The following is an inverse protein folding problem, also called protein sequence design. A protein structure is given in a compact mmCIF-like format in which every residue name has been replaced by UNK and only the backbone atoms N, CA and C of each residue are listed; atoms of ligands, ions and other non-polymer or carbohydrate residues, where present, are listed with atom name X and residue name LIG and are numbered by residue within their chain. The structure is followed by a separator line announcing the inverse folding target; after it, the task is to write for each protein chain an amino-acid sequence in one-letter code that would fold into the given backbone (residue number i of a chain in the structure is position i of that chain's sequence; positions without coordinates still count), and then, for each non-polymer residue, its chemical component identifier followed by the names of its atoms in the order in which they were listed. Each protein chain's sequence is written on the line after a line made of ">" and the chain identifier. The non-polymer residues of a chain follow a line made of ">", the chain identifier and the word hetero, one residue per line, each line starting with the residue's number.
data_IF_696884607669
#
_entry.id   IF_696884607669
#
_cell.length_a   1.000
_cell.length_b   1.000
_cell.length_c   1.000
_cell.angle_alpha   90.00
_cell.angle_beta   90.00
_cell.angle_gamma   90.00
#
_symmetry.space_group_name_H-M   'P 1'
#
loop_
_entity.id
_entity.type
_entity.pdbx_description
1 polymer ?
#
# COMPACT_ATOMS: atom_id res chain seq x y z
N UNK A 1 -51.48 -1.50 28.74
CA UNK A 1 -51.94 -0.69 27.17
C UNK A 1 -50.95 -0.06 26.69
N UNK A 2 -50.69 -0.04 25.40
CA UNK A 2 -49.82 -0.05 24.34
C UNK A 2 -48.77 0.44 24.59
N UNK A 3 -47.67 -0.45 24.53
CA UNK A 3 -47.04 -0.99 22.99
C UNK A 3 -45.77 -0.65 22.67
N UNK A 4 -44.62 -0.92 22.59
CA UNK A 4 -43.76 -1.05 22.10
C UNK A 4 -43.64 -1.23 20.87
N UNK A 5 -43.31 -0.62 19.68
CA UNK A 5 -42.54 -1.12 18.04
C UNK A 5 -43.17 0.20 17.11
N UNK A 6 -41.68 0.26 16.91
CA UNK A 6 -41.55 1.10 15.17
C UNK A 6 -40.69 1.47 15.09
N UNK A 7 -40.17 -0.20 14.39
CA UNK A 7 -39.17 -0.26 12.91
C UNK A 7 -39.41 0.22 11.71
N UNK A 8 -38.21 0.99 11.73
CA UNK A 8 -37.86 1.81 10.51
C UNK A 8 -36.87 0.94 9.37
N UNK A 9 -37.08 0.03 9.09
CA UNK A 9 -36.44 -1.01 7.87
C UNK A 9 -35.71 0.36 6.56
N UNK A 10 -34.32 0.06 6.24
CA UNK A 10 -34.44 0.38 4.89
C UNK A 10 -33.01 -0.67 4.94
N UNK A 11 -33.34 -1.70 4.04
CA UNK A 11 -32.35 -2.85 3.71
C UNK A 11 -31.94 -2.54 1.87
N UNK A 12 -30.84 -3.07 1.55
CA UNK A 12 -30.55 -3.00 0.08
C UNK A 12 -29.20 -2.67 0.02
N UNK A 13 -27.97 -2.35 -0.19
CA UNK A 13 -27.18 -3.63 -1.04
C UNK A 13 -25.75 -3.55 -1.01
N UNK A 14 -25.10 -4.64 -1.12
CA UNK A 14 -23.64 -4.80 -1.42
C UNK A 14 -22.75 -4.30 -0.83
N UNK A 15 -22.86 -4.65 0.53
CA UNK A 15 -21.23 -5.05 1.21
C UNK A 15 -20.57 -6.02 0.32
N UNK A 16 -19.94 -6.11 -1.60
CA UNK A 16 -18.80 -6.48 -2.15
C UNK A 16 -17.65 -6.76 -0.63
N UNK A 17 -17.59 -7.93 -0.30
CA UNK A 17 -16.45 -8.70 0.25
C UNK A 17 -15.16 -8.46 -0.32
N UNK A 18 -14.81 -7.06 -0.34
CA UNK A 18 -13.63 -6.57 -1.01
C UNK A 18 -12.27 -7.70 -0.36
N UNK A 19 -11.50 -8.51 -0.86
CA UNK A 19 -10.62 -9.78 -0.97
C UNK A 19 -9.58 -8.73 -1.06
N UNK A 20 -9.42 -7.83 0.34
CA UNK A 20 -7.96 -7.51 0.38
C UNK A 20 -7.06 -8.13 0.73
N UNK A 21 -6.20 -8.65 0.17
CA UNK A 21 -4.67 -9.61 0.25
C UNK A 21 -3.57 -8.91 1.45
N UNK A 22 -3.24 -9.75 1.86
CA UNK A 22 -2.41 -9.79 3.90
C UNK A 22 -1.50 -8.80 3.77
N UNK A 23 -1.24 -8.05 2.56
CA UNK A 23 -0.12 -7.15 2.89
C UNK A 23 -0.80 -5.72 3.58
N UNK A 24 -1.45 -5.55 3.38
CA UNK A 24 -2.54 -4.07 3.59
C UNK A 24 -2.60 -4.26 5.37
N UNK A 25 -2.50 -5.14 6.07
CA UNK A 25 -3.39 -5.25 7.04
C UNK A 25 -2.66 -4.69 8.50
N UNK A 26 -1.32 -4.85 8.29
CA UNK A 26 -0.35 -4.29 9.83
C UNK A 26 -0.12 -3.17 9.38
N UNK A 27 0.15 -2.38 8.33
CA UNK A 27 0.21 -0.86 7.93
C UNK A 27 -0.38 -0.09 7.47
N UNK A 28 -1.41 -0.54 7.53
CA UNK A 28 -2.74 0.45 7.43
C UNK A 28 -3.64 0.51 8.63
N UNK A 29 -3.58 -0.08 9.20
CA UNK A 29 -4.35 -0.08 10.48
C UNK A 29 -3.60 1.18 11.30
N UNK A 30 -2.53 1.05 10.94
CA UNK A 30 -1.61 2.11 12.67
C UNK A 30 -1.38 3.28 11.43
N UNK A 31 -1.04 3.10 10.40
CA UNK A 31 -0.97 4.27 9.24
C UNK A 31 -2.62 5.10 8.98
N UNK A 32 -3.45 4.46 8.83
CA UNK A 32 -4.95 4.72 8.86
C UNK A 32 -5.50 5.36 10.62
N UNK A 33 -4.73 4.99 11.30
CA UNK A 33 -5.06 5.45 12.86
C UNK A 33 -4.74 6.53 12.86
N UNK A 34 -3.09 6.63 12.61
CA UNK A 34 -2.48 7.75 12.50
C UNK A 34 -2.76 8.69 11.68
N UNK A 35 -3.21 8.56 10.65
CA UNK A 35 -3.66 9.55 9.72
C UNK A 35 -5.21 10.05 9.79
N UNK A 36 -5.81 9.06 10.71
CA UNK A 36 -7.09 9.82 11.35
C UNK A 36 -6.88 10.59 12.08
N UNK A 37 -6.24 10.53 13.47
CA UNK A 37 -6.13 11.31 14.65
C UNK A 37 -5.06 12.44 13.76
N UNK A 38 -4.44 12.52 13.09
CA UNK A 38 -3.43 13.45 12.74
C UNK A 38 -4.42 14.24 11.66
N UNK A 39 -5.19 13.81 10.88
CA UNK A 39 -6.42 14.45 9.81
C UNK A 39 -7.10 15.05 11.14
N UNK A 40 -7.67 14.44 11.85
CA UNK A 40 -8.52 15.39 13.07
C UNK A 40 -8.01 16.27 13.66
N UNK A 41 -6.63 16.40 13.95
CA UNK A 41 -6.07 17.06 14.62
C UNK A 41 -5.40 18.28 14.03
N UNK A 42 -4.99 18.22 12.59
CA UNK A 42 -4.93 19.27 11.44
C UNK A 42 -5.56 19.78 10.52
N UNK A 43 -7.38 19.56 10.84
CA UNK A 43 -8.34 19.43 10.57
C UNK A 43 -8.86 21.30 11.71
N UNK A 44 -8.25 21.36 12.92
CA UNK A 44 -8.71 22.53 13.67
C UNK A 44 -8.44 23.67 12.98
N UNK A 45 -7.19 23.37 12.18
CA UNK A 45 -6.39 24.54 11.65
C UNK A 45 -6.27 24.52 10.18
N UNK A 46 -6.79 23.41 9.33
CA UNK A 46 -6.56 23.30 8.27
C UNK A 46 -7.17 24.24 7.18
N UNK A 47 -6.47 24.18 6.09
CA UNK A 47 -6.83 25.21 4.90
C UNK A 47 -7.98 25.14 4.29
N UNK A 48 -8.99 25.78 5.18
CA UNK A 48 -10.20 26.69 5.11
C UNK A 48 -9.33 27.84 4.26
N UNK A 49 -8.44 28.16 3.78
CA UNK A 49 -8.62 28.77 2.22
C UNK A 49 -9.45 28.91 1.76
N UNK A 50 -10.55 30.22 1.34
CA UNK A 50 -9.28 31.45 1.35
C UNK A 50 -10.55 32.54 0.64
N UNK A 51 -10.83 33.32 1.79
CA UNK A 51 -11.78 34.54 1.31
C UNK A 51 -12.78 35.03 2.03
N UNK A 52 -13.36 34.18 2.97
CA UNK A 52 -14.58 34.70 3.77
C UNK A 52 -14.71 35.17 5.35
N UNK A 53 -13.46 34.77 5.84
CA UNK A 53 -12.91 34.48 7.58
C UNK A 53 -11.71 35.95 7.85
N UNK A 54 -10.58 35.94 6.90
CA UNK A 54 -9.87 37.09 7.40
C UNK A 54 -10.71 38.66 7.38
N UNK A 55 -12.08 38.60 6.66
CA UNK A 55 -12.85 40.24 7.15
C UNK A 55 -12.98 40.18 7.96
N UNK A 56 -13.53 39.17 9.58
CA UNK A 56 -13.52 38.75 10.95
C UNK A 56 -12.29 38.71 11.53
N UNK A 57 -11.49 38.45 11.15
CA UNK A 57 -9.80 38.48 12.34
C UNK A 57 -9.55 39.84 12.78
N UNK A 58 -9.80 41.27 11.58
CA UNK A 58 -9.29 42.13 12.16
C UNK A 58 -10.38 43.09 12.86
N UNK A 59 -11.58 42.35 13.64
CA UNK A 59 -12.32 42.45 14.75
C UNK A 59 -12.12 42.06 16.00
N UNK A 60 -10.96 41.22 15.97
CA UNK A 60 -10.95 40.33 17.28
C UNK A 60 -10.04 41.34 18.48
N UNK A 61 -9.99 41.36 19.62
CA UNK A 61 -9.10 41.87 20.71
C UNK A 61 -7.86 41.13 20.64
N UNK A 62 -7.06 42.49 21.07
CA UNK A 62 -5.70 42.10 21.23
C UNK A 62 -5.37 40.79 21.70
N UNK A 63 -5.93 39.98 23.09
CA UNK A 63 -6.31 38.98 23.84
C UNK A 63 -6.20 37.56 22.83
N UNK A 64 -7.50 37.60 21.96
CA UNK A 64 -7.90 36.68 21.43
C UNK A 64 -6.39 36.59 20.31
N UNK A 65 -5.82 37.82 19.78
CA UNK A 65 -5.15 37.21 19.00
C UNK A 65 -3.70 36.74 19.32
N UNK A 66 -3.60 36.83 20.84
CA UNK A 66 -2.16 36.25 21.90
C UNK A 66 -2.91 34.80 21.49
N UNK A 67 -3.83 34.44 21.72
CA UNK A 67 -4.53 32.67 22.26
C UNK A 67 -4.10 32.20 20.39
N UNK A 68 -4.68 32.73 20.09
CA UNK A 68 -4.43 32.51 18.87
C UNK A 68 -3.22 31.93 18.11
N UNK A 69 -2.21 33.49 18.87
CA UNK A 69 -0.36 32.74 18.03
C UNK A 69 -0.09 31.76 18.96
N UNK A 70 -0.50 31.53 20.17
CA UNK A 70 0.04 30.45 21.02
C UNK A 70 -0.34 29.44 21.15
N UNK A 71 -1.64 29.39 20.40
CA UNK A 71 -2.23 27.74 19.29
C UNK A 71 -1.30 27.25 18.23
N UNK A 72 -1.28 28.56 17.36
CA UNK A 72 -0.65 28.28 16.49
C UNK A 72 0.90 27.58 16.60
N UNK A 73 1.51 28.56 17.67
CA UNK A 73 2.97 27.69 18.45
C UNK A 73 2.86 26.17 18.56
N UNK A 74 1.84 26.14 19.29
CA UNK A 74 1.64 24.68 19.90
C UNK A 74 1.82 23.60 18.57
N UNK A 75 0.80 24.58 17.41
CA UNK A 75 0.95 23.11 16.05
C UNK A 75 2.00 23.13 15.59
N UNK A 76 2.52 24.21 15.48
CA UNK A 76 4.10 24.16 14.73
C UNK A 76 5.09 22.90 15.70
N UNK A 77 4.94 22.65 16.97
CA UNK A 77 5.72 21.80 17.53
C UNK A 77 5.15 20.50 17.63
N UNK A 78 3.81 20.38 17.37
CA UNK A 78 3.18 19.03 17.14
C UNK A 78 3.70 18.40 15.74
N UNK A 79 3.89 19.52 14.59
CA UNK A 79 4.26 19.41 13.51
C UNK A 79 5.74 18.30 13.20
N UNK A 80 6.01 19.74 14.12
CA UNK A 80 7.59 19.08 14.20
C UNK A 80 7.75 17.49 14.92
N UNK A 81 7.12 17.14 16.16
CA UNK A 81 7.04 15.91 16.47
C UNK A 81 6.70 14.59 15.77
N UNK A 82 5.71 15.00 14.86
CA UNK A 82 4.97 14.24 13.89
C UNK A 82 5.82 13.88 12.63
N UNK A 83 6.61 14.61 12.20
CA UNK A 83 8.07 14.46 11.42
C UNK A 83 8.97 13.94 11.49
N UNK A 84 8.84 13.72 13.53
CA UNK A 84 9.75 12.74 13.95
C UNK A 84 9.55 11.35 14.27
N UNK A 85 8.03 11.42 14.26
CA UNK A 85 7.85 10.22 14.03
C UNK A 85 7.69 9.28 12.63
N UNK A 86 6.73 10.20 11.71
CA UNK A 86 7.09 9.53 10.22
C UNK A 86 8.95 9.24 9.22
N UNK A 87 10.10 9.87 10.45
CA UNK A 87 11.03 9.68 10.14
C UNK A 87 11.58 8.32 11.08
N UNK A 88 11.00 7.88 12.07
CA UNK A 88 11.36 6.58 12.83
C UNK A 88 10.46 5.42 12.00
N UNK A 89 9.27 5.99 11.31
CA UNK A 89 8.53 4.93 10.97
C UNK A 89 9.25 4.76 9.68
N UNK A 90 9.98 5.77 8.67
CA UNK A 90 10.08 5.16 7.56
C UNK A 90 11.63 4.43 7.53
N UNK A 91 12.27 4.45 8.51
CA UNK A 91 13.81 3.97 9.11
C UNK A 91 13.17 2.50 9.29
N UNK A 92 11.96 2.28 10.21
CA UNK A 92 11.99 0.63 10.47
C UNK A 92 11.24 -0.13 9.21
N UNK A 93 10.48 0.99 8.07
CA UNK A 93 9.60 0.35 7.08
C UNK A 93 11.48 -0.44 6.35
N UNK A 94 12.01 0.88 6.54
CA UNK A 94 13.53 0.41 5.51
C UNK A 94 13.95 -1.49 5.82
N UNK A 95 14.29 -0.92 7.28
CA UNK A 95 14.78 -2.49 8.13
C UNK A 95 14.02 -3.53 7.36
N UNK A 96 12.86 -3.87 7.62
CA UNK A 96 12.14 -4.93 8.02
C UNK A 96 12.25 -5.10 5.58
N UNK A 97 12.16 -3.71 5.24
CA UNK A 97 12.49 -3.83 3.42
C UNK A 97 13.90 -4.81 3.38
N UNK A 98 14.52 -4.34 4.10
CA UNK A 98 16.16 -5.49 3.36
C UNK A 98 15.70 -6.97 3.95
N UNK A 99 15.23 -7.41 4.68
CA UNK A 99 15.12 -8.55 5.23
C UNK A 99 13.79 -9.25 4.21
N UNK A 100 12.77 -8.25 3.55
CA UNK A 100 12.05 -8.81 2.39
C UNK A 100 12.49 -9.18 1.44
N UNK A 101 13.79 -8.36 1.23
CA UNK A 101 14.37 -8.48 -0.55
C UNK A 101 14.90 -9.78 -0.89
N UNK A 102 15.45 -10.69 0.36
CA UNK A 102 15.14 -11.86 -0.32
C UNK A 102 14.08 -12.65 -0.84
N UNK A 103 13.07 -12.70 0.12
CA UNK A 103 11.55 -13.33 -0.71
C UNK A 103 10.96 -12.85 -1.89
N UNK A 104 11.30 -11.28 -2.17
CA UNK A 104 11.42 -10.55 -2.94
C UNK A 104 12.07 -11.66 -4.25
N UNK A 105 13.71 -11.63 -4.13
CA UNK A 105 14.06 -12.11 -5.19
C UNK A 105 14.16 -13.82 -5.60
N UNK A 106 13.82 -14.86 -4.34
CA UNK A 106 12.72 -15.83 -4.70
C UNK A 106 11.70 -15.90 -5.65
N UNK A 107 11.11 -15.16 -5.16
CA UNK A 107 9.29 -14.99 -6.26
C UNK A 107 10.03 -14.36 -7.41
N UNK A 108 10.71 -13.41 -7.62
CA UNK A 108 11.24 -13.51 -8.81
C UNK A 108 11.84 -14.47 -9.20
N UNK A 109 12.74 -15.38 -9.22
CA UNK A 109 13.22 -16.53 -9.53
C UNK A 109 12.59 -17.98 -9.70
N UNK A 110 11.13 -18.00 -9.09
CA UNK A 110 9.95 -18.42 -9.45
C UNK A 110 9.32 -18.59 -10.46
N UNK A 111 8.80 -17.30 -10.45
CA UNK A 111 8.04 -16.03 -11.08
C UNK A 111 8.55 -16.87 -13.13
N UNK A 112 10.21 -16.61 -13.15
CA UNK A 112 10.87 -16.67 -14.01
C UNK A 112 11.34 -17.99 -14.40
N UNK A 113 11.05 -19.06 -13.80
CA UNK A 113 11.73 -20.06 -14.04
C UNK A 113 12.87 -20.95 -13.52
N UNK A 114 13.15 -20.26 -12.92
CA UNK A 114 14.88 -20.07 -12.41
C UNK A 114 14.87 -21.42 -11.03
N UNK A 115 13.72 -21.18 -10.25
CA UNK A 115 13.81 -21.84 -9.39
C UNK A 115 12.24 -22.66 -9.30
N UNK A 116 12.94 -24.36 -9.09
CA UNK A 116 11.30 -25.06 -9.04
C UNK A 116 11.38 -25.12 -7.43
N UNK A 117 9.65 -24.55 -6.82
CA UNK A 117 9.52 -24.58 -5.88
C UNK A 117 10.17 -26.92 -5.47
N UNK A 118 10.05 -26.87 -4.14
CA UNK A 118 9.93 -28.27 -3.70
C UNK A 118 8.27 -28.12 -3.34
N UNK A 119 7.96 -29.85 -3.01
CA UNK A 119 6.91 -30.23 -2.71
C UNK A 119 6.56 -29.48 -1.48
N UNK A 120 7.37 -29.57 -0.44
CA UNK A 120 7.51 -28.83 0.85
C UNK A 120 7.31 -27.49 0.48
N UNK A 121 7.71 -26.70 -0.40
CA UNK A 121 7.64 -25.11 -0.46
C UNK A 121 6.17 -24.78 -1.00
N UNK A 122 5.40 -26.00 -1.55
CA UNK A 122 3.98 -25.76 -2.48
C UNK A 122 2.72 -25.58 -1.21
N UNK A 123 3.62 -26.93 0.39
CA UNK A 123 2.46 -26.90 1.49
C UNK A 123 1.90 -25.81 1.70
N UNK A 124 1.14 -25.27 1.91
CA UNK A 124 0.82 -23.79 2.94
C UNK A 124 1.19 -23.79 4.17
N UNK A 125 1.09 -23.21 4.87
CA UNK A 125 2.04 -23.47 6.16
C UNK A 125 1.14 -23.67 7.56
N UNK A 126 -0.30 -22.69 6.98
CA UNK A 126 -2.09 -23.52 7.60
C UNK A 126 -2.16 -25.07 7.93
N UNK A 127 -1.58 -25.85 6.79
CA UNK A 127 -1.54 -27.48 6.75
C UNK A 127 -0.15 -27.88 8.27
N UNK A 128 1.07 -26.72 8.20
CA UNK A 128 1.78 -27.72 9.05
C UNK A 128 1.10 -27.44 10.71
N UNK A 129 0.56 -26.15 11.38
CA UNK A 129 0.14 -26.26 11.89
C UNK A 129 -1.24 -26.51 12.79
N UNK A 130 -1.49 -27.32 12.19
CA UNK A 130 -3.04 -28.28 12.30
C UNK A 130 -3.01 -29.28 13.79
N UNK A 131 -1.65 -29.27 13.79
CA UNK A 131 -1.56 -30.42 14.73
C UNK A 131 -1.43 -30.64 16.05
N UNK A 132 -1.05 -28.75 16.64
CA UNK A 132 -1.32 -29.06 17.83
C UNK A 132 -2.48 -27.07 18.35
N UNK A 133 -3.24 -27.56 18.80
CA UNK A 133 -4.31 -26.65 19.30
C UNK A 133 -4.20 -25.02 18.96
N UNK A 134 -5.71 -25.03 18.57
CA UNK A 134 -6.73 -23.99 19.04
C UNK A 134 -7.73 -24.13 17.38
N UNK A 135 -8.53 -25.06 17.48
CA UNK A 135 -9.87 -25.06 16.57
C UNK A 135 -10.90 -24.49 17.32
N UNK A 136 -10.98 -23.21 16.51
CA UNK A 136 -12.39 -22.63 16.47
C UNK A 136 -12.50 -21.34 14.97
N UNK A 137 -12.64 -21.75 14.44
CA UNK A 137 -13.38 -20.56 13.18
C UNK A 137 -12.85 -20.95 11.71
N UNK A 138 -12.35 -21.79 11.42
CA UNK A 138 -12.18 -21.82 10.03
C UNK A 138 -12.65 -23.01 9.46
N UNK A 139 -14.18 -22.48 8.89
CA UNK A 139 -15.24 -23.67 8.32
C UNK A 139 -15.02 -23.29 6.85
N UNK A 140 -14.31 -22.38 6.17
CA UNK A 140 -14.02 -21.79 5.19
C UNK A 140 -13.07 -22.05 3.99
N UNK A 141 -12.38 -23.07 4.39
CA UNK A 141 -11.00 -23.42 3.56
C UNK A 141 -10.99 -24.82 3.29
N UNK A 142 -11.97 -25.11 2.28
CA UNK A 142 -12.01 -26.60 1.51
C UNK A 142 -11.90 -27.04 0.04
N UNK A 143 -13.19 -25.76 -0.76
CA UNK A 143 -13.42 -25.79 -1.93
C UNK A 143 -12.16 -25.24 -2.90
N UNK A 144 -11.77 -24.22 -2.50
CA UNK A 144 -10.58 -23.48 -3.77
C UNK A 144 -9.37 -24.58 -3.58
N UNK A 145 -9.40 -24.75 -2.25
CA UNK A 145 -7.61 -25.41 -2.21
C UNK A 145 -7.39 -26.74 -2.60
N UNK A 146 -8.77 -27.58 -2.36
CA UNK A 146 -9.00 -28.70 -2.90
C UNK A 146 -9.05 -28.88 -4.59
N UNK A 147 -9.64 -27.72 -5.08
CA UNK A 147 -9.60 -27.11 -6.69
C UNK A 147 -8.12 -27.27 -6.99
N UNK A 148 -7.52 -26.55 -6.63
CA UNK A 148 -6.30 -26.43 -6.69
C UNK A 148 -5.07 -27.76 -6.62
N UNK A 149 -5.89 -28.58 -5.56
CA UNK A 149 -4.53 -29.76 -5.58
C UNK A 149 -5.32 -30.61 -6.72
N UNK A 150 -6.49 -30.71 -6.40
CA UNK A 150 -7.25 -31.47 -7.81
C UNK A 150 -6.48 -31.62 -9.22
N UNK A 151 -6.10 -29.84 -9.98
CA UNK A 151 -5.56 -29.71 -10.64
C UNK A 151 -4.12 -29.93 -10.84
N UNK A 152 -3.49 -30.00 -9.58
CA UNK A 152 -2.17 -30.20 -9.33
C UNK A 152 -1.44 -31.64 -9.73
N UNK A 153 -2.99 -32.40 -9.62
CA UNK A 153 -2.51 -34.03 -9.56
C UNK A 153 -2.86 -34.45 -10.88
N UNK A 154 -3.89 -33.70 -11.86
CA UNK A 154 -4.00 -33.51 -13.44
C UNK A 154 -2.48 -33.30 -14.55
N UNK A 155 -1.69 -33.69 -13.69
CA UNK A 155 -0.76 -33.73 -14.95
C UNK A 155 -0.64 -33.73 -16.28
N UNK A 156 -0.88 -32.96 -16.97
CA UNK A 156 -0.94 -33.06 -18.90
C UNK A 156 0.38 -33.27 -19.23
N UNK A 157 0.07 -34.07 -19.87
CA UNK A 157 1.94 -33.92 -21.07
C UNK A 157 2.58 -32.67 -21.68
N UNK A 158 1.52 -31.67 -21.97
CA UNK A 158 1.50 -30.80 -22.88
C UNK A 158 2.39 -29.68 -21.21
N UNK A 159 2.25 -30.09 -20.54
CA UNK A 159 2.65 -29.10 -18.87
C UNK A 159 4.33 -29.20 -18.58
N UNK A 160 4.72 -30.07 -19.30
CA UNK A 160 5.98 -30.79 -18.52
C UNK A 160 7.08 -29.56 -19.44
N UNK A 161 7.25 -28.61 -20.46
CA UNK A 161 7.94 -28.12 -20.53
C UNK A 161 7.62 -26.24 -20.15
N UNK A 162 6.45 -26.09 -19.37
CA UNK A 162 6.26 -24.79 -18.65
C UNK A 162 7.34 -24.44 -17.21
N UNK A 163 8.12 -23.63 -17.88
CA UNK A 163 8.80 -23.28 -15.98
C UNK A 163 8.32 -21.82 -16.01
N UNK A 164 8.32 -21.59 -14.71
CA UNK A 164 7.75 -20.42 -14.34
C UNK A 164 6.25 -20.04 -14.49
N UNK A 165 5.49 -18.64 -14.42
CA UNK A 165 4.63 -18.07 -14.36
C UNK A 165 4.35 -17.38 -15.65
N UNK A 166 4.03 -17.89 -16.67
CA UNK A 166 4.04 -17.04 -18.11
C UNK A 166 3.22 -15.84 -17.88
N UNK A 167 3.19 -13.97 -18.22
CA UNK A 167 2.85 -12.83 -17.97
C UNK A 167 2.38 -12.61 -16.61
N UNK A 168 3.06 -13.43 -15.40
CA UNK A 168 2.76 -12.95 -14.27
C UNK A 168 2.33 -11.92 -13.75
N UNK A 169 3.01 -10.54 -14.45
CA UNK A 169 2.93 -9.29 -13.62
C UNK A 169 1.96 -8.78 -14.48
N UNK A 170 2.01 -8.72 -16.00
CA UNK A 170 0.44 -8.32 -16.63
C UNK A 170 -0.10 -8.91 -16.17
N UNK A 171 -0.99 -10.22 -15.55
CA UNK A 171 -2.44 -10.74 -14.98
C UNK A 171 -2.45 -9.99 -13.84
N UNK A 172 -1.15 -10.11 -12.98
CA UNK A 172 -1.26 -9.38 -11.50
C UNK A 172 -1.66 -7.43 -11.10
N UNK A 173 -0.90 -6.57 -12.23
CA UNK A 173 -1.26 -5.20 -13.07
C UNK A 173 -2.89 -5.61 -13.17
N UNK A 174 -3.10 -6.10 -13.87
CA UNK A 174 -4.70 -5.97 -14.56
C UNK A 174 -5.75 -6.02 -13.67
N UNK A 175 -4.80 -6.83 -12.19
CA UNK A 175 -6.29 -7.57 -11.66
C UNK A 175 -6.29 -5.93 -10.19
N UNK A 176 -5.75 -5.44 -10.22
CA UNK A 176 -5.65 -4.12 -9.61
C UNK A 176 -6.15 -3.09 -9.79
N UNK A 177 -7.70 -2.29 -9.52
CA UNK A 177 -8.41 -1.91 -9.86
C UNK A 177 -7.91 -0.70 -10.36
N UNK A 178 -7.19 0.31 -9.73
CA UNK A 178 -7.02 1.50 -10.25
C UNK A 178 -5.89 1.27 -11.33
N UNK A 179 -4.68 0.13 -11.57
CA UNK A 179 -3.90 0.15 -12.47
C UNK A 179 -4.28 -0.61 -13.46
N UNK A 180 -4.92 -1.50 -13.50
CA UNK A 180 -5.27 -1.87 -14.78
C UNK A 180 -6.39 -1.26 -15.61
N UNK A 181 -7.00 -0.27 -14.78
CA UNK A 181 -8.02 0.78 -15.39
C UNK A 181 -6.93 1.79 -16.65
N UNK A 182 -5.34 1.79 -16.14
CA UNK A 182 -4.62 2.61 -16.93
C UNK A 182 -3.81 1.90 -17.86
N UNK A 183 -4.30 0.48 -17.98
CA UNK A 183 -3.36 -0.49 -18.87
C UNK A 183 -4.11 -0.40 -20.27
N UNK A 184 -3.58 -0.36 -21.01
CA UNK A 184 -4.81 0.20 -22.58
C UNK A 184 -4.15 -1.13 -23.37
N UNK A 185 -4.78 -1.50 -24.10
CA UNK A 185 -4.63 -2.62 -25.50
C UNK A 185 -3.36 -2.80 -26.12
N UNK A 186 -2.74 -2.07 -26.61
CA UNK A 186 -1.42 -1.62 -27.29
C UNK A 186 -0.14 -1.83 -25.41
N UNK A 187 -0.14 -1.43 -24.49
CA UNK A 187 0.46 -1.91 -23.30
C UNK A 187 0.52 -3.25 -23.18
N UNK A 188 -0.54 -3.96 -23.47
CA UNK A 188 -0.65 -5.62 -22.96
C UNK A 188 0.61 -6.49 -23.41
N UNK A 189 0.65 -5.92 -24.83
CA UNK A 189 1.72 -7.29 -25.85
C UNK A 189 3.39 -6.29 -25.13
N UNK A 190 3.32 -5.20 -24.44
CA UNK A 190 4.76 -4.81 -24.21
C UNK A 190 4.48 -5.15 -22.55
N UNK A 191 3.96 -5.46 -21.84
CA UNK A 191 4.01 -5.93 -20.52
C UNK A 191 4.12 -7.21 -20.39
N UNK A 192 3.48 -7.78 -21.69
CA UNK A 192 3.84 -9.51 -21.52
C UNK A 192 5.80 -9.68 -21.34
N UNK A 193 6.54 -8.86 -21.84
CA UNK A 193 8.26 -8.94 -21.45
C UNK A 193 8.38 -8.57 -20.14
N UNK A 194 7.56 -8.00 -19.15
CA UNK A 194 7.81 -7.22 -17.91
C UNK A 194 7.74 -8.55 -16.88
N UNK A 195 9.35 -8.92 -16.16
CA UNK A 195 9.86 -10.06 -15.57
C UNK A 195 9.96 -9.97 -14.17
N UNK A 196 10.01 -8.52 -13.99
CA UNK A 196 9.94 -8.01 -12.22
C UNK A 196 9.79 -6.53 -12.22
N UNK A 197 8.77 -6.37 -11.10
CA UNK A 197 8.92 -4.66 -10.50
C UNK A 197 9.61 -5.37 -9.26
N UNK A 198 10.44 -4.23 -8.94
CA UNK A 198 11.30 -4.07 -7.67
C UNK A 198 11.78 -2.54 -7.10
N UNK A 199 10.82 -2.56 -5.60
CA UNK A 199 11.30 -1.34 -5.01
C UNK A 199 12.33 -1.07 -4.79
N UNK A 200 13.23 0.50 -4.91
CA UNK A 200 14.61 0.86 -4.09
C UNK A 200 14.22 1.66 -2.85
N UNK A 201 14.21 1.67 -1.95
CA UNK A 201 13.89 2.70 -0.79
C UNK A 201 15.21 3.71 -0.64
N UNK A 202 15.17 4.96 -0.17
CA UNK A 202 16.04 5.92 -0.21
C UNK A 202 15.67 6.36 0.91
N UNK A 203 17.13 6.53 1.79
CA UNK A 203 16.63 6.98 3.12
C UNK A 203 18.14 7.96 3.09
N UNK A 204 17.74 9.19 3.70
CA UNK A 204 19.07 10.03 3.85
C UNK A 204 18.63 11.56 3.42
N UNK A 205 19.68 11.92 2.70
CA UNK A 205 19.68 13.61 1.97
C UNK A 205 17.79 13.57 1.40
N UNK A 206 18.07 12.61 0.65
CA UNK A 206 17.21 12.45 -0.71
C UNK A 206 16.08 11.11 0.14
N UNK A 207 14.78 11.51 0.64
CA UNK A 207 14.10 10.50 0.96
C UNK A 207 13.06 10.17 0.00
N UNK A 208 12.52 8.90 -0.48
CA UNK A 208 11.86 8.61 -1.70
C UNK A 208 12.09 7.02 -1.83
N UNK A 209 11.53 6.72 -3.31
CA UNK A 209 11.41 5.27 -3.67
C UNK A 209 11.51 5.39 -5.24
N UNK A 210 12.40 4.25 -5.36
CA UNK A 210 12.53 4.21 -6.53
C UNK A 210 11.70 2.53 -6.94
N UNK A 211 10.57 2.54 -8.09
CA UNK A 211 10.23 1.46 -8.95
C UNK A 211 10.57 1.03 -9.98
N UNK A 212 11.65 0.31 -10.14
CA UNK A 212 12.26 -0.97 -11.23
C UNK A 212 11.28 -1.59 -11.61
N UNK A 213 11.33 -1.20 -13.05
CA UNK A 213 10.85 -2.15 -13.86
C UNK A 213 11.49 -3.06 -14.96
N UNK A 214 11.58 -4.25 -14.87
CA UNK A 214 12.41 -5.60 -15.45
C UNK A 214 11.86 -6.03 -16.96
N UNK A 215 12.45 -5.47 -17.53
CA UNK A 215 12.12 -6.17 -18.50
C UNK A 215 13.12 -6.93 -19.65
N UNK A 216 12.30 -8.26 -20.27
CA UNK A 216 13.20 -9.20 -20.97
C UNK A 216 13.75 -8.50 -22.18
N UNK A 217 14.85 -7.62 -22.02
CA UNK A 217 15.65 -7.16 -23.43
C UNK A 217 15.88 -8.23 -24.37
N UNK A 218 16.08 -9.31 -24.50
CA UNK A 218 16.56 -10.14 -25.49
C UNK A 218 15.25 -10.42 -26.68
N UNK A 219 14.64 -10.58 -26.28
CA UNK A 219 12.64 -11.15 -27.07
C UNK A 219 12.15 -9.76 -26.60
N UNK A 220 12.13 -9.03 -26.48
CA UNK A 220 11.64 -7.31 -26.21
C UNK A 220 11.60 -6.89 -27.75
N UNK A 221 10.72 -6.51 -28.66
CA UNK A 221 10.73 -5.76 -29.83
C UNK A 221 10.57 -4.30 -29.71
N UNK A 222 9.79 -3.97 -28.81
CA UNK A 222 9.20 -2.81 -28.48
C UNK A 222 10.23 -1.93 -27.78
N UNK A 223 11.67 -2.00 -27.12
CA UNK A 223 12.23 -1.22 -26.59
C UNK A 223 13.75 -2.00 -26.27
N UNK A 224 15.01 -1.31 -26.59
CA UNK A 224 16.19 -1.57 -25.78
C UNK A 224 16.27 -1.44 -24.30
N UNK A 225 15.78 -1.07 -23.96
CA UNK A 225 16.08 -0.96 -22.11
C UNK A 225 15.34 -2.26 -21.67
N UNK A 226 16.46 -2.45 -20.49
CA UNK A 226 16.06 -3.96 -19.73
C UNK A 226 15.76 -3.22 -18.56
N UNK A 227 15.84 -2.46 -18.13
CA UNK A 227 15.14 -1.90 -16.86
C UNK A 227 14.39 -0.53 -17.07
N UNK A 228 13.19 0.20 -16.78
CA UNK A 228 12.54 1.34 -17.00
C UNK A 228 12.50 1.53 -15.13
N UNK A 229 12.61 3.25 -14.65
CA UNK A 229 12.78 3.27 -13.19
C UNK A 229 11.95 4.36 -13.50
N UNK A 230 10.98 4.67 -11.95
CA UNK A 230 10.22 5.97 -11.44
C UNK A 230 10.99 6.08 -10.25
N UNK A 231 11.59 7.43 -10.01
CA UNK A 231 11.83 8.22 -8.90
C UNK A 231 10.79 8.64 -8.41
N UNK A 232 10.11 8.58 -6.76
CA UNK A 232 9.71 9.92 -6.08
C UNK A 232 10.29 10.34 -5.11
N UNK A 233 10.35 11.32 -4.84
CA UNK A 233 10.61 11.80 -3.52
C UNK A 233 9.69 12.41 -3.03
N UNK A 234 9.84 12.28 -1.38
CA UNK A 234 9.30 12.16 -0.35
C UNK A 234 9.63 13.11 0.57
N UNK A 235 8.67 13.81 0.93
CA UNK A 235 8.76 14.92 1.82
C UNK A 235 8.21 14.41 3.37
N UNK A 236 9.36 14.01 4.06
CA UNK A 236 8.78 13.36 5.28
C UNK A 236 8.87 14.72 6.55
N UNK A 237 9.18 15.62 6.15
CA UNK A 237 9.37 16.65 7.99
C UNK A 237 9.08 18.11 6.75
N UNK A 238 7.99 18.65 7.97
CA UNK A 238 7.86 20.08 6.97
C UNK A 238 9.09 21.07 7.21
N UNK A 239 9.07 21.98 6.16
CA UNK A 239 10.19 22.67 5.65
C UNK A 239 10.37 23.70 6.64
N UNK A 240 11.19 23.69 7.36
CA UNK A 240 11.40 24.82 8.50
C UNK A 240 11.64 26.32 8.18
N UNK A 241 11.80 26.77 6.77
CA UNK A 241 12.04 28.04 6.19
C UNK A 241 10.39 28.57 5.40
N UNK A 242 9.73 27.13 5.67
CA UNK A 242 8.41 27.77 4.93
C UNK A 242 7.55 27.88 6.16
N UNK A 243 7.04 28.80 6.24
CA UNK A 243 6.01 29.15 7.88
C UNK A 243 4.46 28.42 6.99
N UNK A 244 4.41 28.47 6.32
CA UNK A 244 2.84 27.75 6.07
C UNK A 244 2.93 26.16 5.95
N UNK A 245 3.61 25.55 5.73
CA UNK A 245 4.75 24.17 5.77
C UNK A 245 4.30 23.57 7.13
N UNK A 246 5.25 24.41 7.62
CA UNK A 246 5.07 24.15 9.47
C UNK A 246 3.89 24.02 10.41
N UNK A 247 2.76 25.21 9.80
CA UNK A 247 1.25 25.21 10.21
C UNK A 247 0.96 24.07 9.57
N UNK A 248 1.00 23.71 8.42
CA UNK A 248 -0.04 22.55 7.60
C UNK A 248 0.72 21.45 6.83
N UNK A 249 1.60 21.08 7.72
CA UNK A 249 2.21 19.65 7.00
C UNK A 249 0.96 18.72 7.34
N UNK A 250 0.45 18.03 6.16
CA UNK A 250 -0.34 16.58 5.96
C UNK A 250 0.58 15.31 5.63
N UNK A 251 1.28 15.40 6.61
CA UNK A 251 2.78 13.77 6.30
C UNK A 251 3.01 14.02 5.48
N UNK A 252 3.95 13.12 4.96
CA UNK A 252 4.71 12.41 3.99
C UNK A 252 4.11 12.73 2.60
N UNK A 253 4.09 13.28 1.73
CA UNK A 253 3.87 13.68 0.35
C UNK A 253 4.55 13.77 -0.66
N UNK A 254 4.41 13.06 -1.82
CA UNK A 254 4.88 12.84 -3.02
C UNK A 254 4.96 13.98 -4.27
#
# INVERSE_FOLDING_TARGET
>A
TVSENSILSYDHGDNFYDIKTPLNNCLSTINQHHQRTSIFYNNIFSKQNSSTKINSINSYSSNILKHLNALKNLQIIYNQLEGKYLNDVNNLEYEYFQQYTKYFSLRSSIINGQYEPTDDECRLMTDRTNNNEISSNNIFMDDEQQQQDNMIAQENEEDKDIRGIPYFWLTTLKQVQLIGETIEDYDEPILKFLQDIKLKLHIGEITGFTLEFYFDNMNNSYFSNQILTKFYELQIKPDINNQDDLLYYEGTAI
#
